data_IF_598775045541
#
_entry.id   IF_598775045541
#
_cell.length_a   1.000
_cell.length_b   1.000
_cell.length_c   1.000
_cell.angle_alpha   90.00
_cell.angle_beta   90.00
_cell.angle_gamma   90.00
#
_symmetry.space_group_name_H-M   'P 1'
#
loop_
_entity.id
_entity.type
_entity.pdbx_description
1 polymer ?
#
# COMPACT_ATOMS: atom_id res chain seq x y z
N UNK A 1 -4.77 -8.19 -25.25
CA UNK A 1 -6.00 -8.22 -24.54
C UNK A 1 -6.03 -7.12 -23.33
N UNK A 2 -6.74 -6.22 -23.11
CA UNK A 2 -6.72 -5.16 -22.56
C UNK A 2 -7.54 -5.27 -21.40
N UNK A 3 -6.70 -4.46 -19.66
CA UNK A 3 -7.69 -5.03 -18.92
C UNK A 3 -7.46 -3.53 -17.29
N UNK A 4 -8.56 -3.60 -16.79
CA UNK A 4 -8.58 -2.58 -15.89
C UNK A 4 -8.27 -3.45 -14.51
N UNK A 5 -7.57 -2.60 -13.55
CA UNK A 5 -6.68 -3.86 -12.05
C UNK A 5 -7.34 -2.85 -11.09
N UNK A 6 -7.66 -3.50 -10.44
CA UNK A 6 -8.30 -2.73 -9.31
C UNK A 6 -7.31 -3.60 -7.98
N UNK A 7 -6.70 -3.05 -6.96
CA UNK A 7 -5.63 -2.94 -5.82
C UNK A 7 -6.37 -2.54 -4.71
N UNK A 8 -6.37 -2.82 -3.04
CA UNK A 8 -6.71 -2.44 -2.35
C UNK A 8 -5.92 -2.74 -1.45
N UNK A 9 -5.49 -2.22 -0.23
CA UNK A 9 -4.34 -2.36 0.84
C UNK A 9 -3.39 -2.59 0.07
N UNK A 10 -2.82 -3.96 1.20
CA UNK A 10 -1.53 -4.50 0.43
C UNK A 10 -1.72 -5.29 -1.25
N UNK A 11 -2.54 -5.58 -1.84
CA UNK A 11 -3.00 -5.43 -2.81
C UNK A 11 -2.63 -4.78 -3.92
N UNK A 12 -2.15 -3.11 -3.70
CA UNK A 12 -2.37 -1.90 -4.51
C UNK A 12 -0.32 -2.78 -5.08
N UNK A 13 0.29 -3.24 -4.28
CA UNK A 13 1.67 -4.00 -4.41
C UNK A 13 1.74 -4.24 -5.64
N UNK A 14 0.21 -5.28 -5.66
CA UNK A 14 0.48 -6.28 -7.47
C UNK A 14 0.06 -5.54 -8.27
N UNK A 15 -0.62 -4.44 -7.91
CA UNK A 15 -1.18 -3.63 -9.01
C UNK A 15 0.11 -2.56 -9.73
N UNK A 16 0.83 -2.21 -8.79
CA UNK A 16 1.67 -1.45 -8.66
C UNK A 16 2.93 -2.26 -9.99
N UNK A 17 2.97 -3.42 -9.03
CA UNK A 17 3.83 -5.00 -10.44
C UNK A 17 3.49 -4.72 -11.83
N UNK A 18 2.16 -4.74 -11.71
CA UNK A 18 1.45 -5.05 -13.08
C UNK A 18 1.64 -3.59 -13.93
N UNK A 19 1.54 -2.72 -13.42
CA UNK A 19 1.29 -1.22 -14.06
C UNK A 19 2.88 -0.96 -14.88
N UNK A 20 3.86 -1.57 -13.63
CA UNK A 20 5.15 -1.02 -13.99
C UNK A 20 5.81 -2.58 -15.56
N UNK A 21 5.37 -3.44 -15.36
CA UNK A 21 5.90 -4.89 -16.18
C UNK A 21 5.10 -5.24 -17.39
N UNK A 22 3.29 -4.78 -17.52
CA UNK A 22 2.53 -5.02 -17.90
C UNK A 22 2.05 -4.16 -19.09
N UNK A 23 2.06 -4.61 -20.35
CA UNK A 23 1.00 -3.67 -21.16
C UNK A 23 -0.61 -4.35 -21.54
N UNK A 24 -1.08 -4.80 -20.76
CA UNK A 24 -2.23 -5.39 -20.95
C UNK A 24 -3.03 -4.28 -19.63
N UNK A 25 -2.44 -3.27 -18.35
CA UNK A 25 -3.26 -2.75 -17.91
C UNK A 25 -3.03 -1.66 -18.82
N UNK A 26 -4.61 -1.26 -18.71
CA UNK A 26 -4.56 0.17 -19.38
C UNK A 26 -5.05 1.13 -18.49
N UNK A 27 -5.65 0.84 -17.46
CA UNK A 27 -6.19 1.35 -16.33
C UNK A 27 -6.10 1.10 -14.70
N UNK A 28 -6.59 1.57 -13.85
CA UNK A 28 -6.05 1.24 -12.32
C UNK A 28 -6.88 1.89 -11.49
N UNK A 29 -7.93 0.86 -10.60
CA UNK A 29 -8.67 1.69 -9.65
C UNK A 29 -7.43 1.41 -7.92
N UNK A 30 -6.32 1.96 -6.90
CA UNK A 30 -6.01 2.60 -6.01
C UNK A 30 -6.91 2.32 -4.58
N UNK A 31 -7.33 1.36 -4.32
CA UNK A 31 -8.00 1.87 -2.96
C UNK A 31 -6.85 1.28 -1.63
N UNK A 32 -6.88 2.94 -1.00
CA UNK A 32 -6.31 2.57 0.35
C UNK A 32 -4.95 2.13 -0.33
N UNK A 33 -4.17 2.81 -0.62
CA UNK A 33 -2.65 2.52 -1.56
C UNK A 33 -1.49 2.28 -0.37
N UNK A 34 -1.06 1.14 0.00
CA UNK A 34 0.12 1.40 0.69
C UNK A 34 1.24 1.65 0.31
N UNK A 35 1.05 1.00 -1.64
CA UNK A 35 2.14 1.14 -2.69
C UNK A 35 2.99 2.16 -2.69
N UNK A 36 2.16 3.58 -2.25
CA UNK A 36 3.09 4.93 -2.43
C UNK A 36 3.70 4.99 -1.18
N UNK A 37 4.07 4.78 -0.11
CA UNK A 37 4.44 5.12 1.19
C UNK A 37 5.20 3.79 1.72
N UNK A 38 5.36 2.69 1.32
CA UNK A 38 6.31 1.28 1.91
C UNK A 38 7.80 1.63 2.01
N UNK A 39 8.45 3.20 1.52
CA UNK A 39 9.81 3.04 2.03
C UNK A 39 9.71 3.89 3.22
N UNK A 40 8.75 4.65 3.32
CA UNK A 40 8.23 5.41 4.59
C UNK A 40 8.35 4.73 6.26
N UNK A 41 9.46 5.12 6.92
CA UNK A 41 10.16 4.64 8.04
C UNK A 41 8.87 4.45 8.92
N UNK A 42 7.94 5.43 9.33
CA UNK A 42 6.82 5.75 10.26
C UNK A 42 6.19 4.35 10.15
N UNK A 43 5.96 4.12 8.59
CA UNK A 43 4.48 3.21 8.66
C UNK A 43 5.23 1.70 8.90
N UNK A 44 6.15 1.49 8.60
CA UNK A 44 7.04 -0.05 8.87
C UNK A 44 6.72 -0.15 10.51
N UNK A 45 7.39 1.21 11.18
CA UNK A 45 7.67 0.80 12.56
C UNK A 45 6.51 0.70 13.22
N UNK A 46 5.52 1.30 12.97
CA UNK A 46 3.94 1.54 13.68
C UNK A 46 3.42 0.32 13.11
N UNK A 47 3.16 0.26 11.92
CA UNK A 47 2.41 -1.44 11.87
C UNK A 47 3.22 -2.51 12.17
N UNK A 48 3.87 -2.98 12.43
CA UNK A 48 4.64 -3.67 13.15
C UNK A 48 5.32 -4.03 14.48
N UNK A 49 5.59 -2.72 15.05
CA UNK A 49 6.02 -2.84 16.58
C UNK A 49 5.29 -1.60 17.08
N UNK A 50 4.65 -1.31 17.10
CA UNK A 50 3.88 0.06 18.02
C UNK A 50 3.06 -0.50 18.79
N UNK A 51 3.12 0.08 20.26
CA UNK A 51 1.96 -0.64 21.27
C UNK A 51 0.66 0.46 20.51
N UNK A 52 -0.40 -0.21 20.37
CA UNK A 52 -1.72 0.54 20.11
C UNK A 52 -2.28 0.37 21.61
N UNK A 53 -3.14 1.76 21.26
CA UNK A 53 -4.08 2.03 22.68
C UNK A 53 -5.58 2.38 21.89
N UNK A 54 -5.72 2.10 20.86
CA UNK A 54 -6.96 2.19 19.41
C UNK A 54 -7.21 0.88 19.43
N UNK A 55 -8.46 0.45 19.92
CA UNK A 55 -9.25 -1.36 20.15
C UNK A 55 -9.09 -1.84 18.14
N UNK A 56 -8.81 -1.28 17.62
CA UNK A 56 -9.24 -0.90 16.05
C UNK A 56 -7.71 -1.46 15.71
N UNK A 57 -7.02 -0.94 15.74
CA UNK A 57 -5.41 -1.31 15.61
C UNK A 57 -4.80 -1.80 16.47
N UNK A 58 -4.85 -2.40 17.51
CA UNK A 58 -5.16 -3.73 18.08
C UNK A 58 -5.45 -4.81 17.43
N UNK A 59 -6.74 -4.88 17.13
CA UNK A 59 -7.31 -6.23 16.43
C UNK A 59 -6.82 -6.27 15.03
N UNK A 60 -6.45 -5.61 14.34
CA UNK A 60 -5.81 -5.46 12.73
C UNK A 60 -4.14 -5.91 13.48
N UNK A 61 -3.25 -5.51 14.45
CA UNK A 61 -2.46 -5.89 14.52
C UNK A 61 -2.18 -7.12 14.76
N UNK A 62 -3.12 -7.99 16.04
CA UNK A 62 -3.41 -9.09 16.14
C UNK A 62 -4.03 -9.94 15.11
N UNK A 63 -4.62 -9.68 14.31
CA UNK A 63 -5.17 -10.29 12.94
C UNK A 63 -4.81 -10.53 11.63
N UNK A 64 -3.92 -9.33 11.54
CA UNK A 64 -3.41 -8.96 10.31
C UNK A 64 -2.08 -9.22 10.64
N UNK A 65 -1.52 -8.11 11.18
CA UNK A 65 0.25 -8.21 11.13
C UNK A 65 1.04 -9.46 12.15
N UNK A 66 -0.10 -9.79 12.64
CA UNK A 66 0.81 -11.36 13.61
C UNK A 66 0.42 -12.60 13.38
N UNK A 67 -0.57 -12.93 12.15
CA UNK A 67 -0.69 -13.68 11.69
C UNK A 67 0.82 -14.61 10.87
N UNK A 68 1.00 -15.63 10.97
CA UNK A 68 2.55 -16.38 10.70
C UNK A 68 3.18 -16.25 9.47
N UNK A 69 1.99 -15.67 8.32
CA UNK A 69 2.59 -15.99 6.93
C UNK A 69 2.55 -14.19 6.69
N UNK A 70 1.75 -13.70 7.27
CA UNK A 70 2.33 -12.50 6.94
C UNK A 70 3.66 -11.71 7.92
N UNK A 71 3.72 -11.88 8.95
CA UNK A 71 4.67 -11.45 10.18
C UNK A 71 6.07 -12.35 9.34
N UNK A 72 5.96 -13.42 8.71
CA UNK A 72 7.28 -14.29 8.16
C UNK A 72 7.55 -13.25 6.86
N UNK A 73 6.48 -13.15 5.68
CA UNK A 73 6.30 -12.64 4.78
C UNK A 73 6.95 -11.08 4.40
N UNK A 74 6.52 -10.27 6.15
CA UNK A 74 7.06 -8.84 6.26
C UNK A 74 8.49 -9.18 6.42
N UNK A 75 8.99 -9.99 7.74
CA UNK A 75 10.28 -9.77 8.72
C UNK A 75 11.27 -10.18 7.59
N UNK A 76 11.14 -11.09 6.45
CA UNK A 76 12.09 -11.66 5.95
C UNK A 76 11.84 -11.33 4.05
N UNK A 77 10.76 -11.90 3.38
CA UNK A 77 10.42 -11.46 2.80
C UNK A 77 10.41 -11.12 2.08
N UNK A 78 9.86 -9.44 2.26
CA UNK A 78 9.60 -8.23 1.98
C UNK A 78 10.60 -7.08 1.79
N UNK A 79 10.91 -6.85 0.58
CA UNK A 79 11.78 -6.09 0.34
C UNK A 79 11.08 -5.11 0.05
N UNK A 80 10.86 -3.56 0.59
CA UNK A 80 10.07 -2.71 1.08
C UNK A 80 10.35 -1.57 -0.67
N UNK A 81 11.48 -1.56 -0.83
CA UNK A 81 11.78 -0.56 -1.77
C UNK A 81 11.38 -1.35 -3.23
N UNK A 82 11.31 -2.28 -3.45
CA UNK A 82 10.79 -3.34 -4.23
C UNK A 82 9.77 -3.04 -5.01
N UNK A 83 8.53 -3.10 -3.70
CA UNK A 83 7.31 -3.09 -3.41
C UNK A 83 6.61 -1.35 -3.85
N UNK A 84 7.27 -0.37 -3.37
CA UNK A 84 7.06 0.90 -3.76
C UNK A 84 6.67 1.39 -5.08
N UNK A 85 5.92 2.07 -5.24
CA UNK A 85 5.53 2.71 -6.22
C UNK A 85 5.65 4.00 -6.08
N UNK A 86 6.45 4.36 -7.29
CA UNK A 86 6.74 6.14 -6.94
C UNK A 86 5.70 7.08 -7.83
N UNK A 87 4.72 8.22 -7.09
CA UNK A 87 4.18 8.66 -8.30
C UNK A 87 4.40 8.95 -9.87
N UNK A 88 5.44 9.59 -10.12
CA UNK A 88 5.91 9.49 -10.91
C UNK A 88 6.04 8.46 -12.24
N UNK A 89 6.12 7.19 -11.93
CA UNK A 89 6.32 6.33 -12.73
C UNK A 89 4.77 5.75 -12.88
N UNK A 90 3.57 6.42 -12.72
CA UNK A 90 2.13 6.37 -13.21
C UNK A 90 1.90 6.98 -14.26
N UNK A 91 2.02 6.19 -15.08
CA UNK A 91 2.09 6.55 -16.57
C UNK A 91 0.51 5.80 -17.28
N UNK A 92 -0.38 5.36 -16.84
CA UNK A 92 -1.71 4.78 -16.87
C UNK A 92 -2.66 5.51 -16.18
N UNK A 93 -4.04 5.88 -16.97
CA UNK A 93 -5.55 6.46 -16.17
C UNK A 93 -4.98 5.75 -14.77
N UNK A 94 -5.22 6.36 -13.84
CA UNK A 94 -5.23 5.83 -12.22
C UNK A 94 -6.07 6.25 -11.40
N UNK A 95 -6.81 6.00 -10.58
CA UNK A 95 -8.07 6.55 -9.67
C UNK A 95 -8.09 5.96 -8.42
N UNK A 96 -7.26 7.28 -7.41
CA UNK A 96 -6.68 6.61 -6.30
C UNK A 96 -7.79 6.96 -5.00
N UNK A 97 -8.39 5.95 -4.51
CA UNK A 97 -9.62 6.42 -3.08
C UNK A 97 -9.20 6.20 -1.77
N UNK A 98 -9.23 7.32 -0.85
CA UNK A 98 -8.55 7.30 0.28
C UNK A 98 -9.68 7.20 0.99
N UNK A 99 -9.24 6.80 2.21
CA UNK A 99 -9.90 6.77 3.25
C UNK A 99 -9.45 7.75 4.59
N UNK A 100 -10.23 8.75 4.91
CA UNK A 100 -9.98 9.61 5.28
C UNK A 100 -9.72 9.35 6.76
N UNK A 101 -10.26 8.49 7.92
CA UNK A 101 -10.07 8.00 9.05
C UNK A 101 -8.90 6.14 9.04
N UNK A 102 -8.35 6.38 7.69
CA UNK A 102 -7.58 5.12 7.73
C UNK A 102 -6.49 4.97 9.09
N UNK A 103 -6.51 3.78 9.82
CA UNK A 103 -5.90 3.71 10.85
C UNK A 103 -3.78 3.18 10.54
N UNK A 104 -3.81 2.67 9.18
CA UNK A 104 -3.15 2.04 9.04
C UNK A 104 -2.26 2.83 8.02
N UNK A 105 -2.73 3.56 6.85
CA UNK A 105 -1.62 4.07 5.64
C UNK A 105 -2.24 5.43 5.57
N UNK A 106 -1.76 6.60 6.20
CA UNK A 106 -2.28 8.07 5.94
C UNK A 106 -2.56 8.43 5.02
N UNK A 107 -3.49 8.53 4.98
CA UNK A 107 -4.64 8.83 3.53
C UNK A 107 -3.84 10.45 3.05
N UNK A 108 -3.97 11.51 4.14
CA UNK A 108 -3.32 12.92 3.73
C UNK A 108 -1.84 12.80 3.35
N UNK A 109 -1.45 11.89 4.33
CA UNK A 109 0.76 11.27 3.84
C UNK A 109 0.16 11.17 2.17
N UNK A 110 -0.38 10.05 1.30
CA UNK A 110 -0.83 9.91 0.26
C UNK A 110 -1.17 10.59 -0.66
N UNK A 111 -2.29 11.88 -0.42
CA UNK A 111 -2.67 12.61 -1.03
C UNK A 111 -1.81 13.39 -1.43
N UNK A 112 -1.29 14.14 -0.17
CA UNK A 112 0.30 15.52 -0.34
C UNK A 112 1.14 14.95 -1.14
N UNK A 113 2.03 13.50 -1.44
CA UNK A 113 2.78 13.03 -2.06
C UNK A 113 2.21 13.31 -3.79
N UNK A 114 1.18 12.32 -3.62
CA UNK A 114 -0.08 12.83 -5.48
C UNK A 114 -0.18 14.16 -5.90
N UNK A 115 0.22 14.86 -4.92
CA UNK A 115 -0.46 16.45 -5.21
C UNK A 115 0.80 17.63 -5.13
N UNK A 116 1.67 16.92 -4.46
CA UNK A 116 3.10 17.88 -5.00
C UNK A 116 3.78 17.59 -5.87
N UNK A 117 3.25 16.65 -7.08
CA UNK A 117 3.72 16.70 -8.47
C UNK A 117 2.57 17.09 -9.41
#
# INVERSE_FOLDING_TARGET
SEAHFIGHSFGTIVVSWMLQNSQVVTSASLLDPVCFLLVKHDILTNALYAEHDDPLQVTVTYFVFRELYVAHTLARNFFWQQNDLAPETLDRPSLVLLSGRDAIVPAHSVRRLLQAE
#
